data_IF_865625095956
#
_entry.id   IF_865625095956
#
_cell.length_a   1.000
_cell.length_b   1.000
_cell.length_c   1.000
_cell.angle_alpha   90.00
_cell.angle_beta   90.00
_cell.angle_gamma   90.00
#
_symmetry.space_group_name_H-M   'P 1'
#
loop_
_entity.id
_entity.type
_entity.pdbx_description
1 polymer ?
#
# COMPACT_ATOMS: atom_id res chain seq x y z
N UNK A 1 14.96 -48.10 12.82
CA UNK A 1 14.30 -47.89 11.43
C UNK A 1 12.50 -47.16 11.53
N UNK A 2 11.94 -47.60 12.00
CA UNK A 2 10.94 -46.79 12.07
C UNK A 2 10.18 -45.50 12.95
N UNK A 3 11.21 -45.31 13.50
CA UNK A 3 11.17 -43.79 14.46
C UNK A 3 11.56 -42.55 13.40
N UNK A 4 12.24 -43.56 12.25
CA UNK A 4 12.97 -41.96 10.91
C UNK A 4 11.70 -41.62 10.10
N UNK A 5 10.77 -42.38 9.88
CA UNK A 5 9.89 -42.35 8.78
C UNK A 5 8.82 -41.99 9.21
N UNK A 6 7.89 -41.81 10.68
CA UNK A 6 7.42 -41.36 11.36
C UNK A 6 7.49 -39.67 11.13
N UNK A 7 9.13 -38.87 11.56
CA UNK A 7 8.97 -37.85 11.32
C UNK A 7 8.97 -36.89 10.00
N UNK A 8 9.22 -38.31 8.82
CA UNK A 8 9.25 -37.40 7.81
C UNK A 8 7.78 -37.71 7.08
N UNK A 9 6.83 -38.06 7.42
CA UNK A 9 5.63 -38.14 7.75
C UNK A 9 4.62 -36.85 8.17
N UNK A 10 5.50 -36.60 9.38
CA UNK A 10 4.42 -35.15 9.77
C UNK A 10 4.98 -33.98 9.18
N UNK A 11 6.17 -33.67 8.75
CA UNK A 11 6.62 -32.65 8.10
C UNK A 11 5.97 -32.28 6.97
N UNK A 12 5.55 -33.31 5.79
CA UNK A 12 4.60 -33.89 4.43
C UNK A 12 3.35 -32.86 4.88
N UNK A 13 2.54 -33.22 6.16
CA UNK A 13 1.07 -33.27 6.09
C UNK A 13 0.86 -31.95 6.49
N UNK A 14 2.36 -30.64 7.02
CA UNK A 14 2.30 -29.44 6.98
C UNK A 14 2.25 -28.47 6.24
N UNK A 15 2.66 -29.08 4.94
CA UNK A 15 2.54 -28.22 3.69
C UNK A 15 1.63 -28.12 3.12
N UNK A 16 0.42 -29.31 3.61
CA UNK A 16 -0.70 -28.67 2.55
C UNK A 16 -1.86 -28.23 3.44
N UNK A 17 -1.69 -27.61 4.27
CA UNK A 17 -3.03 -26.98 4.65
C UNK A 17 -2.88 -25.48 4.42
N UNK A 18 -2.07 -24.94 3.75
CA UNK A 18 -1.97 -23.61 3.49
C UNK A 18 -3.27 -23.04 2.41
N UNK A 19 -4.10 -23.19 3.05
CA UNK A 19 -5.59 -22.20 1.99
C UNK A 19 -5.03 -20.97 1.50
N UNK A 20 -5.17 -20.52 0.71
CA UNK A 20 -5.52 -19.25 -0.36
C UNK A 20 -5.79 -18.19 0.63
N UNK A 21 -4.71 -17.67 1.19
CA UNK A 21 -4.53 -16.57 1.83
C UNK A 21 -2.64 -16.26 1.15
N UNK A 22 -2.96 -14.99 0.77
CA UNK A 22 -1.87 -14.72 -0.37
C UNK A 22 -0.36 -15.35 0.66
N UNK A 23 0.11 -16.10 -0.38
CA UNK A 23 1.61 -16.62 0.49
C UNK A 23 2.54 -15.64 0.43
N UNK A 24 2.39 -15.07 1.81
CA UNK A 24 3.83 -14.56 1.86
C UNK A 24 5.34 -16.01 2.25
N UNK A 25 5.80 -15.74 1.03
CA UNK A 25 7.11 -17.09 1.34
C UNK A 25 7.43 -16.91 2.73
N UNK A 26 7.45 -17.72 3.66
CA UNK A 26 7.88 -17.75 4.84
C UNK A 26 9.49 -18.08 4.75
N UNK A 27 10.41 -16.88 4.29
CA UNK A 27 12.02 -17.06 3.74
C UNK A 27 12.30 -16.75 4.75
N UNK A 28 13.26 -17.68 4.75
CA UNK A 28 14.92 -17.82 5.54
C UNK A 28 14.67 -17.02 6.88
N UNK A 29 15.21 -17.75 8.04
CA UNK A 29 16.48 -17.39 9.23
C UNK A 29 17.13 -16.30 8.45
N UNK A 30 17.28 -15.77 8.31
CA UNK A 30 18.37 -14.76 7.28
C UNK A 30 18.41 -13.13 7.33
N UNK A 31 16.69 -13.12 6.83
CA UNK A 31 16.87 -11.71 6.65
C UNK A 31 16.57 -10.23 7.56
N UNK A 32 17.87 -10.05 7.47
CA UNK A 32 17.70 -8.67 8.40
C UNK A 32 16.26 -7.52 8.21
N UNK A 33 15.41 -7.74 7.51
CA UNK A 33 14.09 -7.03 7.44
C UNK A 33 12.72 -8.29 6.99
N UNK A 34 11.76 -7.57 7.68
CA UNK A 34 10.81 -8.55 7.53
C UNK A 34 9.49 -7.29 7.68
N UNK A 35 8.60 -8.08 6.82
CA UNK A 35 7.24 -7.02 7.32
C UNK A 35 6.39 -7.57 8.10
N UNK A 36 5.78 -6.43 9.34
CA UNK A 36 5.46 -6.49 10.05
C UNK A 36 3.79 -7.26 10.31
N UNK A 37 3.41 -8.38 11.14
CA UNK A 37 2.35 -9.15 10.78
C UNK A 37 1.15 -8.24 10.92
N UNK A 38 0.94 -6.70 11.47
CA UNK A 38 0.07 -6.23 11.65
C UNK A 38 0.22 -5.01 10.28
N UNK A 39 0.64 -4.98 9.53
CA UNK A 39 1.76 -4.03 8.71
C UNK A 39 0.18 -3.40 7.68
N UNK A 40 -0.12 -2.64 7.72
CA UNK A 40 -1.28 -1.62 6.84
C UNK A 40 -0.79 -1.43 5.75
N UNK A 41 -0.95 -2.94 4.71
CA UNK A 41 -0.27 -2.31 3.11
C UNK A 41 -1.92 -1.69 1.93
N UNK A 42 -2.83 -1.12 2.82
CA UNK A 42 -3.71 -0.85 2.39
C UNK A 42 -4.15 0.43 2.47
N UNK A 43 -4.60 1.03 1.43
CA UNK A 43 -5.01 2.78 1.83
C UNK A 43 -6.22 3.31 0.71
N UNK A 44 -6.73 4.51 0.98
CA UNK A 44 -7.65 5.18 0.62
C UNK A 44 -7.36 6.50 0.46
N UNK A 45 -7.34 7.38 -0.32
CA UNK A 45 -7.57 8.35 -0.70
C UNK A 45 -8.07 9.31 -1.58
N UNK A 46 -8.44 10.30 -1.70
CA UNK A 46 -8.69 11.22 -2.93
C UNK A 46 -8.20 11.78 -3.92
N UNK A 47 -8.47 11.55 -5.18
CA UNK A 47 -8.02 11.86 -6.17
C UNK A 47 -7.74 13.59 -6.29
N UNK A 48 -5.96 13.82 -6.46
CA UNK A 48 -5.21 15.03 -5.75
C UNK A 48 -4.93 15.25 -4.76
N UNK A 49 -5.54 14.12 -3.62
CA UNK A 49 -5.27 14.38 -2.16
C UNK A 49 -3.68 13.70 -2.00
N UNK A 50 -3.48 13.97 -0.85
CA UNK A 50 -2.31 13.31 -0.64
C UNK A 50 -2.41 12.21 0.59
N UNK A 51 -1.58 10.53 0.76
CA UNK A 51 -1.69 9.80 1.01
C UNK A 51 -0.30 9.63 1.93
N UNK A 52 -0.15 9.23 3.16
CA UNK A 52 1.09 9.38 3.84
C UNK A 52 1.26 7.76 4.47
N UNK A 53 1.86 7.08 4.50
CA UNK A 53 2.47 5.63 4.78
C UNK A 53 3.46 5.92 5.33
N UNK A 54 3.48 5.68 6.77
CA UNK A 54 4.97 5.40 7.45
C UNK A 54 5.81 4.40 7.17
N UNK A 55 6.48 3.81 6.21
CA UNK A 55 7.55 2.64 6.28
C UNK A 55 7.59 1.99 7.67
N UNK A 56 7.90 2.74 8.44
CA UNK A 56 8.21 2.20 9.63
C UNK A 56 7.66 1.00 10.75
N UNK A 57 6.06 1.53 9.88
CA UNK A 57 4.73 1.02 10.98
C UNK A 57 4.66 -0.59 9.44
N UNK A 58 5.59 -1.00 8.36
CA UNK A 58 5.13 -1.78 7.40
C UNK A 58 6.63 -2.86 7.46
N UNK A 59 7.63 -1.82 7.86
CA UNK A 59 8.89 -3.10 7.71
C UNK A 59 9.25 -2.97 9.10
N UNK A 60 9.92 -4.00 9.72
CA UNK A 60 10.81 -4.04 10.77
C UNK A 60 12.13 -4.53 10.27
N UNK A 61 13.33 -4.42 11.33
CA UNK A 61 14.74 -4.80 11.18
C UNK A 61 14.62 -5.65 12.63
N UNK A 62 15.25 -6.83 12.16
CA UNK A 62 15.28 -7.58 13.11
C UNK A 62 16.55 -7.82 13.73
N UNK A 63 17.53 -7.22 13.32
CA UNK A 63 18.83 -7.26 13.84
C UNK A 63 19.59 -5.80 14.11
N UNK A 64 19.00 -4.97 13.93
CA UNK A 64 19.39 -3.47 14.64
C UNK A 64 20.06 -2.62 13.87
N UNK A 65 19.88 -3.32 12.40
CA UNK A 65 20.25 -2.42 11.30
C UNK A 65 19.31 -1.04 10.55
N UNK A 66 19.94 -0.24 10.15
CA UNK A 66 19.45 0.45 9.23
C UNK A 66 18.33 -0.02 8.20
N UNK A 67 17.28 0.65 7.96
CA UNK A 67 16.86 0.21 7.21
C UNK A 67 16.19 1.42 5.50
N UNK A 68 16.84 0.99 4.59
CA UNK A 68 16.63 2.49 3.56
C UNK A 68 15.22 1.89 2.51
N UNK A 69 14.92 2.98 1.78
CA UNK A 69 13.32 2.22 1.28
C UNK A 69 13.04 3.07 -0.35
N UNK A 70 12.79 2.25 -0.94
CA UNK A 70 12.99 2.41 -2.62
C UNK A 70 11.42 2.27 -3.07
N UNK A 71 11.07 3.40 -3.86
CA UNK A 71 10.12 3.01 -4.69
C UNK A 71 10.49 2.61 -6.30
N UNK A 72 9.97 1.07 -6.11
CA UNK A 72 10.82 0.28 -7.20
C UNK A 72 9.79 0.41 -8.50
N UNK A 73 8.40 0.82 -8.33
CA UNK A 73 8.12 1.40 -10.15
C UNK A 73 7.09 2.83 -10.11
N UNK A 74 8.31 3.52 -9.48
CA UNK A 74 8.18 4.79 -9.32
C UNK A 74 7.24 5.78 -10.94
N UNK A 75 7.79 4.97 -12.14
CA UNK A 75 7.59 5.49 -13.40
C UNK A 75 6.13 5.17 -13.71
N UNK A 76 5.39 4.59 -12.87
CA UNK A 76 3.84 4.18 -13.08
C UNK A 76 2.60 4.88 -12.66
N UNK A 77 4.20 6.17 -11.92
CA UNK A 77 2.98 7.01 -11.08
C UNK A 77 3.41 8.08 -11.39
N UNK A 78 2.38 9.04 -11.17
CA UNK A 78 2.88 10.78 -10.97
C UNK A 78 4.00 11.03 -9.96
N UNK A 79 4.35 12.17 -10.16
CA UNK A 79 5.86 12.78 -9.55
C UNK A 79 5.37 12.73 -7.85
N UNK A 80 4.49 12.74 -7.77
CA UNK A 80 4.01 13.23 -6.34
C UNK A 80 3.70 11.78 -5.36
N UNK A 81 3.90 10.70 -6.35
CA UNK A 81 3.68 9.25 -5.44
C UNK A 81 5.64 8.91 -5.43
N UNK A 82 5.73 9.05 -4.19
CA UNK A 82 7.00 8.45 -4.02
C UNK A 82 7.42 8.20 -2.67
N UNK A 83 8.38 8.03 -2.42
CA UNK A 83 9.07 7.29 -1.24
C UNK A 83 9.92 8.48 -0.73
N UNK A 84 9.64 9.04 0.23
CA UNK A 84 10.90 10.38 1.18
C UNK A 84 10.44 10.08 2.80
N UNK A 85 11.85 10.61 3.25
CA UNK A 85 11.88 10.54 4.52
C UNK A 85 11.61 9.51 5.61
N UNK A 86 11.32 8.33 4.62
CA UNK A 86 10.95 7.10 5.66
C UNK A 86 9.41 6.78 5.40
N UNK A 87 8.76 7.58 4.44
CA UNK A 87 6.86 7.62 4.06
C UNK A 87 6.98 7.08 2.80
N UNK A 88 5.58 6.55 2.41
CA UNK A 88 5.93 5.93 1.29
C UNK A 88 4.32 7.27 0.88
N UNK A 89 4.51 8.37 -0.03
CA UNK A 89 3.41 9.34 -0.44
C UNK A 89 2.78 9.09 -1.21
N UNK A 90 1.56 9.26 -1.82
CA UNK A 90 0.70 8.39 -2.69
C UNK A 90 -0.46 9.78 -2.62
N UNK A 91 -0.53 10.31 -3.72
CA UNK A 91 -0.98 11.46 -4.62
C UNK A 91 -0.95 10.89 -6.28
N UNK A 92 -2.41 10.33 -6.76
CA UNK A 92 -2.87 10.40 -8.16
C UNK A 92 -3.85 11.54 -8.75
N UNK A 93 -4.05 11.73 -9.51
CA UNK A 93 -5.53 12.55 -10.11
C UNK A 93 -6.17 11.72 -10.51
N UNK A 94 -6.63 10.90 -10.98
CA UNK A 94 -7.48 9.97 -11.39
C UNK A 94 -7.52 8.52 -10.61
N UNK A 95 -8.90 8.54 -10.63
CA UNK A 95 -9.87 7.69 -9.88
C UNK A 95 -8.89 5.92 -10.48
N UNK A 96 -8.70 4.89 -8.86
CA UNK A 96 -8.40 3.66 -9.82
C UNK A 96 -7.58 3.03 -8.25
N UNK A 97 -7.38 2.14 -8.89
CA UNK A 97 -6.38 0.98 -8.02
C UNK A 97 -4.76 1.07 -8.13
N UNK A 98 -4.53 1.74 -7.01
CA UNK A 98 -2.66 1.79 -7.67
C UNK A 98 -2.27 0.60 -7.05
N UNK A 99 -0.75 0.25 -7.28
CA UNK A 99 -0.05 -0.97 -6.90
C UNK A 99 1.20 -0.44 -6.66
N UNK A 100 1.88 0.43 -5.41
CA UNK A 100 3.21 0.87 -5.64
C UNK A 100 3.98 -0.13 -4.54
N UNK A 101 4.96 -0.15 -5.40
CA UNK A 101 6.09 -1.11 -4.67
C UNK A 101 7.20 -0.70 -4.02
N UNK A 102 7.35 -1.01 -2.49
CA UNK A 102 8.59 -0.04 -2.10
C UNK A 102 9.58 -1.85 -1.25
N UNK A 103 10.93 -1.76 -1.83
CA UNK A 103 11.61 -2.22 -1.48
C UNK A 103 12.32 -1.53 -0.62
N UNK A 104 12.60 -2.49 0.81
CA UNK A 104 13.32 -2.00 2.18
C UNK A 104 14.52 -2.78 1.79
N UNK A 105 15.65 -2.06 2.19
CA UNK A 105 17.05 -2.67 1.94
C UNK A 105 17.79 -2.50 3.42
N UNK A 106 18.25 -3.48 3.57
CA UNK A 106 19.48 -3.19 5.31
C UNK A 106 20.45 -2.89 4.51
N UNK A 107 20.86 -2.28 5.73
CA UNK A 107 22.74 -2.12 5.82
C UNK A 107 24.07 -3.25 5.03
N UNK A 108 23.31 -4.35 5.39
CA UNK A 108 23.76 -5.79 4.80
C UNK A 108 23.94 -6.35 3.57
N UNK A 109 23.19 -5.04 2.91
CA UNK A 109 22.03 -5.28 1.50
C UNK A 109 21.31 -6.65 1.10
N UNK A 110 20.74 -6.99 2.17
CA UNK A 110 19.57 -8.07 2.50
C UNK A 110 18.02 -7.09 1.44
N UNK A 111 17.47 -7.48 0.83
CA UNK A 111 16.32 -7.03 0.40
C UNK A 111 14.48 -7.40 0.46
N UNK A 112 13.67 -6.43 1.08
CA UNK A 112 12.37 -7.11 0.56
C UNK A 112 11.39 -6.03 0.12
N UNK A 113 10.65 -6.56 -0.77
CA UNK A 113 9.49 -5.46 -1.27
C UNK A 113 8.07 -6.16 -0.70
N UNK A 114 7.52 -4.63 -0.45
CA UNK A 114 6.10 -4.83 0.15
C UNK A 114 5.11 -4.50 -1.43
N UNK A 115 4.11 -4.80 -1.58
CA UNK A 115 3.16 -4.28 -2.33
C UNK A 115 1.94 -3.38 -1.83
N UNK A 116 1.80 -2.21 -2.06
CA UNK A 116 0.88 -1.53 -1.24
C UNK A 116 -0.39 -1.24 -2.30
N UNK A 117 -1.86 -1.42 -1.84
CA UNK A 117 -2.54 -1.14 -2.70
C UNK A 117 -3.82 -0.07 -2.53
N UNK A 118 -3.59 1.07 -3.07
CA UNK A 118 -4.35 2.21 -3.03
C UNK A 118 -5.47 2.41 -3.72
N UNK A 119 -6.50 2.60 -3.10
CA UNK A 119 -7.80 2.72 -3.77
C UNK A 119 -7.49 4.64 -3.81
N UNK A 120 -7.35 5.03 -4.88
CA UNK A 120 -7.83 6.63 -5.30
C UNK A 120 -9.27 6.70 -5.78
N UNK A 121 -10.42 7.35 -4.67
CA UNK A 121 -11.66 7.40 -4.70
C UNK A 121 -11.84 8.95 -5.94
N UNK A 122 -13.06 9.04 -6.45
CA UNK A 122 -13.28 10.29 -7.20
C UNK A 122 -13.53 11.76 -6.06
N UNK A 123 -12.91 12.68 -6.90
CA UNK A 123 -13.02 14.00 -5.58
C UNK A 123 -14.36 14.38 -5.72
N UNK A 124 -15.15 14.68 -4.49
CA UNK A 124 -16.44 14.68 -4.31
C UNK A 124 -16.39 16.23 -5.58
N UNK A 125 -17.23 16.03 -6.54
CA UNK A 125 -17.62 16.84 -7.22
C UNK A 125 -17.90 18.24 -6.56
N UNK A 126 -17.08 19.75 -6.73
CA UNK A 126 -17.40 21.04 -6.50
C UNK A 126 -18.60 21.21 -6.73
N UNK A 127 -19.72 21.89 -5.33
CA UNK A 127 -20.41 22.78 -6.02
C UNK A 127 -21.36 23.04 -7.44
N UNK A 128 -21.88 22.58 -7.76
CA UNK A 128 -22.30 22.81 -9.22
C UNK A 128 -23.71 23.70 -9.13
N UNK A 129 -23.20 25.37 -8.90
CA UNK A 129 -24.02 26.30 -8.44
C UNK A 129 -24.70 25.94 -10.49
N UNK A 130 -25.67 25.28 -10.70
CA UNK A 130 -26.55 25.57 -11.47
C UNK A 130 -26.98 26.99 -11.69
N UNK A 131 -26.92 27.95 -12.58
CA UNK A 131 -27.16 29.67 -12.79
C UNK A 131 -28.50 29.54 -13.76
N UNK A 132 -29.54 29.09 -13.28
CA UNK A 132 -30.85 29.19 -14.25
C UNK A 132 -30.98 30.43 -14.53
N UNK A 133 -30.00 31.11 -15.48
CA UNK A 133 -30.39 32.77 -16.02
C UNK A 133 -31.74 31.94 -16.74
N UNK A 134 -33.24 32.54 -16.21
CA UNK A 134 -34.24 32.90 -16.67
C UNK A 134 -34.10 34.69 -17.34
N UNK A 135 -34.33 34.76 -18.40
CA UNK A 135 -34.27 35.98 -18.84
C UNK A 135 -35.15 37.10 -18.44
N UNK A 136 -36.26 36.70 -17.06
CA UNK A 136 -36.90 38.16 -16.23
C UNK A 136 -36.30 37.74 -15.10
N UNK A 137 -36.43 39.43 -14.70
CA UNK A 137 -35.21 39.82 -13.66
C UNK A 137 -35.68 38.98 -12.62
N UNK A 138 -35.29 37.61 -11.97
CA UNK A 138 -36.08 36.82 -11.00
C UNK A 138 -35.35 37.80 -9.72
N UNK A 139 -36.29 37.92 -8.67
CA UNK A 139 -35.93 38.33 -7.36
C UNK A 139 -35.02 37.39 -6.54
N UNK A 140 -35.19 35.82 -6.83
CA UNK A 140 -34.22 35.26 -5.60
C UNK A 140 -33.57 34.20 -6.82
N UNK A 141 -32.16 34.40 -5.93
CA UNK A 141 -31.13 33.12 -6.66
C UNK A 141 -31.61 32.24 -5.54
N UNK A 142 -31.80 30.92 -5.98
CA UNK A 142 -32.04 29.80 -5.14
C UNK A 142 -30.67 29.05 -5.62
N UNK A 143 -29.83 28.66 -4.36
CA UNK A 143 -28.54 28.15 -4.47
C UNK A 143 -28.88 26.34 -3.81
N UNK A 144 -28.66 25.70 -5.23
CA UNK A 144 -28.88 24.06 -4.80
C UNK A 144 -27.35 23.71 -3.97
N UNK A 145 -27.61 23.23 -2.96
CA UNK A 145 -26.38 22.66 -2.61
C UNK A 145 -26.09 21.18 -2.45
N UNK A 146 -25.77 20.12 -3.11
CA UNK A 146 -26.11 18.74 -3.40
C UNK A 146 -24.52 18.43 -2.82
#
# INVERSE_FOLDING_TARGET
MRKRILSLLLALTLALSAGVFGVIPALAADSCVSVKADAVTTGEVVAGSLLEIKLADVFEDTDGHTLTYTLTNAAQFSVQTKVKDGSLYVSEKDPGTYEPKVKATCSDGKELTATFTITVKEAPHGLDAQYNYDETPAKEVTVYVT
#
